data_IF_588513785138
#
_entry.id   IF_588513785138
#
_cell.length_a   1.000
_cell.length_b   1.000
_cell.length_c   1.000
_cell.angle_alpha   90.00
_cell.angle_beta   90.00
_cell.angle_gamma   90.00
#
_symmetry.space_group_name_H-M   'P 1'
#
loop_
_entity.id
_entity.type
_entity.pdbx_description
1 polymer ?
#
# COMPACT_ATOMS: atom_id res chain seq x y z
N UNK A 1 9.56 17.95 18.73
CA UNK A 1 9.97 17.78 18.01
C UNK A 1 8.65 16.29 18.03
N UNK A 2 9.04 15.14 18.47
CA UNK A 2 8.56 13.69 18.44
C UNK A 2 6.67 13.99 18.48
N UNK A 3 6.81 14.57 19.28
CA UNK A 3 5.43 14.91 20.56
C UNK A 3 4.49 15.34 18.94
N UNK A 4 5.10 16.76 18.63
CA UNK A 4 4.46 17.51 17.70
C UNK A 4 4.13 16.58 16.01
N UNK A 5 4.96 15.75 15.85
CA UNK A 5 4.69 14.78 14.56
C UNK A 5 3.37 13.63 15.20
N UNK A 6 3.62 13.43 16.28
CA UNK A 6 2.70 11.88 17.09
C UNK A 6 1.52 12.48 16.60
N UNK A 7 1.29 14.13 17.32
CA UNK A 7 -0.11 14.89 17.66
C UNK A 7 -0.42 14.98 15.91
N UNK A 8 0.21 15.83 15.32
CA UNK A 8 0.01 15.74 13.86
C UNK A 8 -0.45 14.51 12.96
N UNK A 9 -0.22 13.56 13.25
CA UNK A 9 -0.23 11.83 12.89
C UNK A 9 -1.91 11.41 12.93
N UNK A 10 -1.32 11.69 14.53
CA UNK A 10 -2.74 11.27 15.06
C UNK A 10 -4.37 11.82 14.57
N UNK A 11 -3.93 13.19 14.76
CA UNK A 11 -5.37 13.96 14.23
C UNK A 11 -5.54 14.11 12.64
N UNK A 12 -4.74 13.62 11.80
CA UNK A 12 -4.55 13.81 10.49
C UNK A 12 -5.77 12.10 10.27
N UNK A 13 -5.12 11.03 10.80
CA UNK A 13 -5.61 9.88 11.05
C UNK A 13 -7.28 10.19 11.57
N UNK A 14 -7.84 10.66 12.32
CA UNK A 14 -8.67 10.85 12.91
C UNK A 14 -9.59 11.38 12.34
N UNK A 15 -9.58 12.27 11.23
CA UNK A 15 -10.13 13.32 10.44
C UNK A 15 -10.30 12.20 8.74
N UNK A 16 -9.28 11.58 8.32
CA UNK A 16 -9.29 10.85 7.84
C UNK A 16 -10.27 9.38 7.86
N UNK A 17 -10.17 8.77 9.44
CA UNK A 17 -10.88 7.92 10.12
C UNK A 17 -12.71 8.51 10.02
N UNK A 18 -12.95 9.76 10.08
CA UNK A 18 -14.45 10.15 10.23
C UNK A 18 -14.94 10.02 8.76
N UNK A 19 -13.69 10.31 7.52
CA UNK A 19 -14.65 10.24 6.29
C UNK A 19 -14.53 8.38 6.16
N UNK A 20 -13.54 7.59 6.28
CA UNK A 20 -14.20 6.11 6.17
C UNK A 20 -14.75 5.32 6.57
N UNK A 21 -15.25 6.26 7.96
CA UNK A 21 -16.60 5.15 8.87
C UNK A 21 -17.68 5.63 8.00
N UNK A 22 -18.26 6.53 7.33
CA UNK A 22 -19.15 6.07 6.34
C UNK A 22 -19.48 5.00 5.35
N UNK A 23 -17.92 4.58 5.06
CA UNK A 23 -17.60 2.84 4.16
C UNK A 23 -17.58 2.25 5.26
N UNK A 24 -17.61 2.45 6.36
CA UNK A 24 -17.06 1.23 7.19
C UNK A 24 -15.42 0.96 7.24
N UNK A 25 -14.39 1.51 6.51
CA UNK A 25 -13.68 1.18 6.55
C UNK A 25 -12.69 2.52 6.09
N UNK A 26 -11.17 2.28 6.45
CA UNK A 26 -10.15 3.41 6.23
C UNK A 26 -9.51 2.76 5.25
N UNK A 27 -9.80 4.04 4.00
CA UNK A 27 -9.04 3.55 2.93
C UNK A 27 -7.65 4.69 2.61
N UNK A 28 -6.79 4.95 1.63
CA UNK A 28 -5.91 5.52 1.06
C UNK A 28 -6.28 7.19 0.67
N UNK A 29 -7.56 6.78 -0.23
CA UNK A 29 -8.33 7.67 -0.67
C UNK A 29 -8.90 8.85 0.24
N UNK A 30 -9.21 8.41 1.70
CA UNK A 30 -9.46 9.29 2.72
C UNK A 30 -8.21 10.30 2.82
N UNK A 31 -7.20 9.95 2.83
CA UNK A 31 -6.11 10.46 2.94
C UNK A 31 -5.71 11.74 1.98
N UNK A 32 -5.85 10.67 1.03
CA UNK A 32 -6.15 12.11 -0.52
C UNK A 32 -6.92 12.96 -0.59
N UNK A 33 -8.27 12.47 0.52
CA UNK A 33 -9.03 13.42 0.41
C UNK A 33 -9.15 14.84 1.35
N UNK A 34 -8.37 14.47 1.99
CA UNK A 34 -7.81 15.79 2.99
C UNK A 34 -6.22 16.30 2.84
N UNK A 35 -5.57 16.01 1.60
CA UNK A 35 -4.75 16.53 1.36
C UNK A 35 -5.00 17.56 -0.21
N UNK A 36 -6.42 17.28 -0.78
CA UNK A 36 -6.40 17.59 -1.99
C UNK A 36 -6.53 18.98 -2.35
N UNK A 37 -6.62 19.65 -1.36
CA UNK A 37 -5.98 21.13 -1.44
C UNK A 37 -4.27 21.49 -1.80
N UNK A 38 -3.78 20.69 -1.00
CA UNK A 38 -2.39 21.16 -1.67
C UNK A 38 -1.71 20.42 -2.66
N UNK A 39 -1.87 20.76 -3.78
CA UNK A 39 -1.60 20.02 -5.52
C UNK A 39 -0.18 19.93 -5.27
N UNK A 40 0.54 20.18 -4.58
CA UNK A 40 1.77 19.57 -5.11
C UNK A 40 2.06 18.18 -4.16
N UNK A 41 1.53 18.22 -2.71
CA UNK A 41 1.33 17.24 -2.03
C UNK A 41 0.68 15.78 -2.59
N UNK A 42 -0.39 16.67 -3.24
CA UNK A 42 -1.41 15.05 -3.61
C UNK A 42 -0.53 14.78 -5.09
N UNK A 43 0.27 15.41 -6.05
CA UNK A 43 1.00 15.22 -7.05
C UNK A 43 2.02 13.99 -6.39
N UNK A 44 2.47 14.01 -5.54
CA UNK A 44 3.65 13.31 -4.93
C UNK A 44 3.08 11.94 -4.20
N UNK A 45 2.15 12.18 -3.61
CA UNK A 45 1.31 11.11 -2.92
C UNK A 45 1.05 10.21 -3.88
N UNK A 46 0.39 10.45 -5.07
CA UNK A 46 -0.37 9.87 -6.24
C UNK A 46 0.72 9.37 -7.16
N UNK A 47 1.93 9.78 -7.31
CA UNK A 47 3.46 9.25 -7.88
C UNK A 47 3.35 8.10 -7.41
N UNK A 48 4.18 8.52 -5.88
CA UNK A 48 4.63 7.50 -5.02
C UNK A 48 3.56 6.28 -4.91
N UNK A 49 2.51 6.42 -4.99
CA UNK A 49 1.38 5.43 -4.65
C UNK A 49 1.44 4.43 -5.99
N UNK A 50 1.51 4.85 -7.33
CA UNK A 50 1.82 4.01 -8.13
C UNK A 50 2.59 3.74 -8.44
N UNK A 51 4.12 4.35 -8.02
CA UNK A 51 5.60 3.19 -8.23
C UNK A 51 5.25 2.37 -7.32
N UNK A 52 4.76 2.20 -6.05
CA UNK A 52 4.63 0.73 -4.99
C UNK A 52 3.76 -0.01 -5.80
N UNK A 53 2.93 0.20 -6.19
CA UNK A 53 1.56 -0.55 -6.80
C UNK A 53 2.57 -1.46 -8.07
N UNK A 54 3.28 -0.79 -8.78
CA UNK A 54 4.07 -1.14 -9.83
C UNK A 54 5.36 -2.62 -9.53
N UNK A 55 5.77 -1.80 -8.02
CA UNK A 55 6.89 -2.27 -7.54
C UNK A 55 6.14 -3.61 -6.88
N UNK A 56 4.68 -3.62 -6.51
CA UNK A 56 4.08 -4.69 -5.96
C UNK A 56 4.02 -5.82 -7.13
N UNK A 57 3.37 -4.91 -7.97
CA UNK A 57 3.43 -5.92 -8.96
C UNK A 57 4.22 -6.70 -9.71
N UNK A 58 5.71 -6.28 -9.71
CA UNK A 58 7.06 -6.82 -10.33
C UNK A 58 7.14 -7.84 -9.27
N UNK A 59 7.09 -7.91 -7.77
CA UNK A 59 7.76 -8.35 -6.87
C UNK A 59 6.83 -10.07 -7.46
N UNK A 60 5.51 -10.19 -6.63
CA UNK A 60 4.80 -10.93 -7.15
C UNK A 60 4.92 -11.58 -8.54
N UNK A 61 5.18 -11.37 -9.73
CA UNK A 61 5.83 -11.79 -10.80
C UNK A 61 6.67 -12.94 -10.26
N UNK A 62 7.92 -12.47 -9.57
CA UNK A 62 8.84 -13.22 -9.18
C UNK A 62 8.62 -14.55 -8.32
N UNK A 63 7.89 -13.74 -7.44
CA UNK A 63 7.21 -14.74 -6.64
C UNK A 63 6.25 -15.76 -6.78
N UNK A 64 5.67 -15.68 -7.79
CA UNK A 64 4.98 -16.80 -9.10
C UNK A 64 5.69 -17.69 -9.49
N UNK A 65 7.03 -17.21 -10.16
CA UNK A 65 7.76 -17.89 -10.77
C UNK A 65 8.44 -18.93 -9.49
N UNK A 66 8.80 -18.64 -8.79
CA UNK A 66 9.72 -19.45 -7.55
C UNK A 66 9.35 -20.73 -7.49
N UNK A 67 7.82 -20.23 -6.81
CA UNK A 67 6.54 -21.42 -7.11
C UNK A 67 6.71 -22.39 -8.09
N UNK A 68 6.16 -22.16 -9.38
CA UNK A 68 6.31 -22.54 -10.72
C UNK A 68 7.93 -23.47 -10.85
N UNK A 69 8.56 -22.67 -10.36
CA UNK A 69 10.03 -23.29 -10.59
C UNK A 69 10.24 -24.99 -9.73
N UNK A 70 9.66 -24.33 -8.55
CA UNK A 70 9.58 -25.35 -7.13
C UNK A 70 8.86 -26.44 -7.65
N UNK A 71 7.63 -26.37 -8.01
CA UNK A 71 6.59 -27.32 -8.90
C UNK A 71 7.53 -28.40 -9.79
N UNK A 72 7.98 -27.47 -10.56
CA UNK A 72 8.52 -28.42 -11.33
C UNK A 72 9.84 -29.45 -10.99
N UNK A 73 10.38 -28.65 -10.28
CA UNK A 73 11.91 -29.66 -9.61
C UNK A 73 11.04 -30.99 -8.62
N UNK A 74 9.85 -30.54 -7.75
CA UNK A 74 9.38 -31.51 -7.03
C UNK A 74 9.01 -32.40 -7.64
N UNK A 75 8.35 -32.62 -8.95
CA UNK A 75 7.55 -33.58 -9.55
C UNK A 75 8.67 -34.72 -10.23
N UNK A 76 10.26 -34.48 -10.10
CA UNK A 76 11.00 -35.36 -10.34
C UNK A 76 11.90 -36.29 -9.21
N UNK A 77 11.08 -36.32 -8.25
CA UNK A 77 11.79 -37.39 -7.11
C UNK A 77 10.82 -38.54 -7.32
N UNK A 78 11.52 -39.46 -7.94
CA UNK A 78 10.73 -40.88 -8.09
C UNK A 78 10.78 -40.96 -6.35
N UNK A 79 9.66 -41.52 -6.00
CA UNK A 79 9.28 -42.56 -4.64
C UNK A 79 10.00 -43.30 -4.79
N UNK A 80 11.31 -43.99 -4.46
CA UNK A 80 12.18 -44.98 -3.87
C UNK A 80 11.66 -45.58 -2.51
#
# INVERSE_FOLDING_TARGET
>A
MEDIVVEYVTELVHKAQDIGSQRGKLSVEDFLYLIRKDLPKLNRCTELLSMNEELKQARKVFESDEDKLRKVFEVDEPVE
#
